data_IF_936777269642
#
_entry.id   IF_936777269642
#
_cell.length_a   1.000
_cell.length_b   1.000
_cell.length_c   1.000
_cell.angle_alpha   90.00
_cell.angle_beta   90.00
_cell.angle_gamma   90.00
#
_symmetry.space_group_name_H-M   'P 1'
#
loop_
_entity.id
_entity.type
_entity.pdbx_description
1 polymer ?
#
# COMPACT_ATOMS: atom_id res chain seq x y z
N UNK A 1 -1.66 8.77 -19.87
CA UNK A 1 -1.18 7.92 -20.68
C UNK A 1 -2.16 7.17 -20.62
N UNK A 2 -2.70 5.87 -21.62
CA UNK A 2 -3.68 5.43 -22.03
C UNK A 2 -3.38 3.95 -20.94
N UNK A 3 -4.59 3.75 -20.48
CA UNK A 3 -4.83 2.46 -19.54
C UNK A 3 -4.34 1.36 -20.15
N UNK A 4 -3.28 0.43 -19.99
CA UNK A 4 -3.66 -1.05 -20.39
C UNK A 4 -4.75 -1.73 -20.39
N UNK A 5 -5.36 -2.48 -21.21
CA UNK A 5 -6.32 -2.82 -22.00
C UNK A 5 -6.57 -4.51 -20.59
N UNK A 6 -7.39 -4.71 -19.97
CA UNK A 6 -7.41 -6.05 -19.30
C UNK A 6 -8.39 -7.22 -19.18
N UNK A 7 -7.76 -7.20 -20.82
CA UNK A 7 -7.55 -8.67 -21.46
C UNK A 7 -6.53 -9.43 -20.79
N UNK A 8 -6.85 -10.45 -20.11
CA UNK A 8 -6.01 -11.78 -19.89
C UNK A 8 -5.14 -11.44 -18.79
N UNK A 9 -5.06 -11.33 -17.57
CA UNK A 9 -4.48 -12.59 -16.61
C UNK A 9 -5.33 -12.06 -15.16
N UNK A 10 -5.37 -12.87 -14.36
CA UNK A 10 -6.65 -12.62 -13.64
C UNK A 10 -5.37 -12.09 -12.02
N UNK A 11 -5.87 -10.43 -12.53
CA UNK A 11 -5.69 -9.57 -11.41
C UNK A 11 -5.77 -9.82 -9.97
N UNK A 12 -6.31 -10.46 -9.26
CA UNK A 12 -6.80 -10.99 -7.72
C UNK A 12 -4.90 -11.77 -7.18
N UNK A 13 -4.61 -12.73 -8.29
CA UNK A 13 -4.20 -13.66 -7.63
C UNK A 13 -2.45 -12.74 -7.57
N UNK A 14 -2.03 -12.34 -8.36
CA UNK A 14 -1.10 -11.35 -8.22
C UNK A 14 -0.35 -10.47 -7.19
N UNK A 15 -1.90 -9.41 -6.92
CA UNK A 15 -1.90 -9.28 -5.51
C UNK A 15 -1.33 -9.66 -4.61
N UNK A 16 -2.29 -10.74 -4.51
CA UNK A 16 -1.79 -11.86 -3.02
C UNK A 16 -0.52 -12.05 -3.22
N UNK A 17 0.45 -12.90 -4.61
CA UNK A 17 1.54 -13.18 -4.87
C UNK A 17 2.79 -11.96 -4.21
N UNK A 18 2.33 -11.40 -4.69
CA UNK A 18 2.98 -10.03 -4.33
C UNK A 18 3.22 -9.66 -2.58
N UNK A 19 2.39 -9.33 -2.40
CA UNK A 19 2.51 -9.05 -0.83
C UNK A 19 3.18 -10.63 0.06
N UNK A 20 2.23 -11.65 -0.38
CA UNK A 20 3.07 -12.85 0.33
C UNK A 20 4.61 -13.31 -0.43
N UNK A 21 5.27 -12.15 -1.48
CA UNK A 21 6.78 -12.24 -1.45
C UNK A 21 7.31 -11.69 -0.82
N UNK A 22 6.63 -10.06 -0.16
CA UNK A 22 7.25 -9.55 -0.13
C UNK A 22 7.23 -9.60 1.84
N UNK A 23 6.35 -10.15 2.44
CA UNK A 23 6.09 -10.65 3.76
C UNK A 23 7.57 -11.93 3.59
N UNK A 24 7.63 -13.08 3.21
CA UNK A 24 8.45 -13.94 3.44
C UNK A 24 9.93 -13.16 2.77
N UNK A 25 10.19 -12.33 2.12
CA UNK A 25 11.49 -11.20 2.22
C UNK A 25 11.65 -10.70 3.42
N UNK A 26 11.08 -9.73 3.81
CA UNK A 26 11.14 -9.14 4.84
C UNK A 26 10.43 -9.40 6.40
N UNK A 27 9.84 -10.15 6.58
CA UNK A 27 9.28 -11.23 7.74
C UNK A 27 8.03 -9.97 8.53
N UNK A 28 7.38 -8.92 7.65
CA UNK A 28 6.29 -8.10 8.34
C UNK A 28 5.44 -7.87 7.22
N UNK A 29 4.25 -7.34 7.35
CA UNK A 29 3.36 -6.93 6.42
C UNK A 29 3.15 -5.42 6.86
N UNK A 30 2.75 -4.74 5.95
CA UNK A 30 3.29 -2.96 6.03
C UNK A 30 1.54 -2.99 6.05
N UNK A 31 1.12 -2.15 7.26
CA UNK A 31 -0.10 -1.92 7.85
C UNK A 31 -0.66 -1.01 6.52
N UNK A 32 -0.12 -0.44 5.44
CA UNK A 32 -0.53 0.56 4.33
C UNK A 32 -1.54 -0.84 3.47
N UNK A 33 -1.34 -1.74 3.25
CA UNK A 33 -2.18 -2.46 2.63
C UNK A 33 -3.42 -3.29 3.25
N UNK A 34 -3.34 -2.36 4.29
CA UNK A 34 -5.24 -2.80 4.36
C UNK A 34 -5.56 -0.91 4.62
N UNK A 35 -4.81 -0.37 4.33
CA UNK A 35 -6.05 1.29 4.52
C UNK A 35 -6.40 0.95 3.05
N UNK A 36 -7.27 2.07 3.09
CA UNK A 36 -8.32 2.24 2.35
C UNK A 36 -8.02 3.41 1.10
N UNK A 37 -6.82 4.32 1.80
CA UNK A 37 -5.91 6.03 0.98
C UNK A 37 -4.32 5.02 0.56
N UNK A 38 -3.95 3.79 0.54
CA UNK A 38 -2.99 3.02 -0.33
C UNK A 38 -3.48 2.93 -1.79
N UNK A 39 -2.75 3.48 -2.87
CA UNK A 39 -2.60 2.74 -3.90
C UNK A 39 -2.10 1.18 -4.04
N UNK A 40 -2.43 0.30 -3.69
CA UNK A 40 -2.23 -1.11 -4.02
C UNK A 40 -1.66 -1.15 -4.97
N UNK A 41 -2.48 -1.07 -6.42
CA UNK A 41 -2.39 -1.04 -7.83
C UNK A 41 -1.01 -0.61 -8.19
N UNK A 42 -1.23 0.46 -7.71
CA UNK A 42 0.53 1.50 -7.85
C UNK A 42 1.86 0.62 -7.13
N UNK A 43 1.55 0.28 -6.35
CA UNK A 43 2.77 -0.60 -5.73
C UNK A 43 2.68 -1.91 -6.38
N UNK A 44 1.96 -2.63 -6.49
CA UNK A 44 1.59 -3.88 -7.32
C UNK A 44 2.40 -3.95 -8.59
N UNK A 45 1.91 -3.27 -9.64
CA UNK A 45 2.36 -3.24 -10.75
C UNK A 45 3.37 -2.55 -11.13
N UNK A 46 4.22 -0.97 -10.64
CA UNK A 46 4.74 -0.43 -10.31
C UNK A 46 5.89 -0.28 -9.41
N UNK A 47 5.74 -0.82 -7.99
CA UNK A 47 6.18 -0.62 -7.14
C UNK A 47 7.20 0.84 -6.62
N UNK A 48 5.61 0.89 -6.44
CA UNK A 48 5.54 2.92 -6.16
C UNK A 48 4.64 2.79 -4.34
N UNK A 49 5.41 3.29 -3.89
CA UNK A 49 4.68 3.32 -2.63
C UNK A 49 3.73 4.44 -2.32
N UNK A 50 2.56 4.57 -2.99
CA UNK A 50 1.72 5.86 -3.30
C UNK A 50 0.60 5.74 -2.30
N UNK A 51 0.31 6.91 -1.53
CA UNK A 51 -0.89 7.10 -0.04
C UNK A 51 -0.96 8.56 -0.63
N UNK A 52 -2.63 8.82 -0.39
CA UNK A 52 -3.40 9.89 -0.31
C UNK A 52 -2.57 10.83 0.62
N UNK A 53 -2.18 10.34 1.94
CA UNK A 53 -1.62 10.90 2.98
C UNK A 53 -0.60 11.86 2.86
N UNK A 54 0.45 11.04 2.30
CA UNK A 54 1.94 10.95 2.33
C UNK A 54 2.09 12.02 0.75
N UNK A 55 3.36 12.32 0.67
CA UNK A 55 3.72 12.39 -0.78
C UNK A 55 5.01 11.31 -1.21
N UNK A 56 5.50 11.05 0.13
CA UNK A 56 6.31 9.30 0.45
C UNK A 56 5.93 8.99 1.77
N UNK A 57 5.94 7.48 1.81
CA UNK A 57 5.36 7.10 3.08
C UNK A 57 6.34 6.93 4.33
N UNK A 58 6.77 7.09 5.13
CA UNK A 58 7.27 6.99 5.90
C UNK A 58 7.74 5.86 6.37
N UNK A 59 8.96 6.10 6.58
CA UNK A 59 9.80 4.18 7.11
C UNK A 59 9.33 3.24 7.78
N UNK A 60 8.94 3.85 9.09
CA UNK A 60 8.21 3.87 10.38
C UNK A 60 6.71 3.43 10.26
N UNK A 61 6.24 4.17 9.12
CA UNK A 61 4.89 3.59 8.97
C UNK A 61 4.94 2.53 8.02
N UNK A 62 5.49 2.28 7.31
CA UNK A 62 5.64 1.06 5.98
C UNK A 62 6.15 0.14 6.97
N UNK A 63 6.74 0.06 7.77
CA UNK A 63 7.05 -0.76 8.57
C UNK A 63 6.79 -1.44 9.72
N UNK A 64 5.48 -0.97 10.09
CA UNK A 64 4.90 -1.41 11.01
C UNK A 64 5.00 -1.04 12.55
N UNK A 65 6.39 0.01 12.64
CA UNK A 65 6.60 0.71 13.71
C UNK A 65 5.59 1.60 14.29
N UNK A 66 4.67 2.73 13.24
CA UNK A 66 3.37 3.44 13.57
C UNK A 66 2.45 2.82 13.06
N UNK A 67 1.30 2.20 13.12
CA UNK A 67 -0.29 2.12 12.48
C UNK A 67 -0.63 3.47 11.95
N UNK A 68 -0.41 4.40 12.02
CA UNK A 68 -1.07 5.92 11.24
C UNK A 68 -2.54 5.60 11.33
N UNK A 69 -3.03 5.41 13.31
CA UNK A 69 -4.24 5.20 13.79
C UNK A 69 -4.47 6.72 14.28
N UNK A 70 -3.47 7.28 14.55
CA UNK A 70 -3.03 8.86 15.21
C UNK A 70 -2.59 9.96 14.10
N UNK A 71 -2.63 10.72 14.24
CA UNK A 71 -2.41 12.08 13.38
C UNK A 71 -0.50 11.99 13.34
N UNK A 72 -0.09 12.03 12.74
CA UNK A 72 1.55 12.13 12.24
C UNK A 72 1.88 13.47 11.18
N UNK A 73 3.03 13.91 11.67
CA UNK A 73 3.92 14.93 10.76
C UNK A 73 4.12 14.62 9.10
N UNK A 74 3.08 15.71 8.75
CA UNK A 74 3.11 15.65 6.82
C UNK A 74 2.26 14.62 6.75
N UNK A 75 1.70 13.96 7.30
CA UNK A 75 -0.08 13.65 6.94
C UNK A 75 -1.11 14.75 7.09
N UNK A 76 -1.15 14.21 5.48
CA UNK A 76 -2.49 15.56 5.03
C UNK A 76 -3.79 15.64 6.00
N UNK A 77 -3.83 15.78 6.78
CA UNK A 77 -4.98 15.39 7.94
C UNK A 77 -5.96 14.00 7.80
N UNK A 78 -5.35 13.37 6.82
CA UNK A 78 -5.43 11.98 6.54
C UNK A 78 -5.15 10.70 7.79
N UNK A 79 -5.71 10.20 8.43
CA UNK A 79 -5.42 8.93 9.32
C UNK A 79 -5.77 7.39 8.91
N UNK A 80 -5.09 6.46 9.10
CA UNK A 80 -5.84 4.60 8.92
C UNK A 80 -7.06 4.18 9.33
N UNK A 81 -7.42 3.89 7.73
CA UNK A 81 -8.95 3.58 7.64
C UNK A 81 -8.89 2.25 6.70
N UNK A 82 -9.70 0.95 7.37
CA UNK A 82 -9.80 0.28 6.68
C UNK A 82 -10.90 -0.15 5.37
N UNK A 83 -10.58 -1.03 4.52
CA UNK A 83 -11.59 -1.38 3.61
C UNK A 83 -12.92 -1.72 4.27
N UNK A 84 -13.90 -1.22 4.98
CA UNK A 84 -14.93 -1.65 5.33
C UNK A 84 -15.82 -2.43 4.49
#
# INVERSE_FOLDING_TARGET
MPRPDPGTFVDGDYFQSKRLMFLFTHFYEPPCFECKYFDEEAWTFYDIKRCDAFDEIPDEIWSDKNDHKNSYPGDRGIKFEEYL
#
